data_IF_487717916913
#
_entry.id   IF_487717916913
#
_cell.length_a   1.000
_cell.length_b   1.000
_cell.length_c   1.000
_cell.angle_alpha   90.00
_cell.angle_beta   90.00
_cell.angle_gamma   90.00
#
_symmetry.space_group_name_H-M   'P 1'
#
loop_
_entity.id
_entity.type
_entity.pdbx_description
1 polymer ?
#
# COMPACT_ATOMS: atom_id res chain seq x y z
N UNK A 1 -16.75 7.42 62.32
CA UNK A 1 -17.47 7.23 60.54
C UNK A 1 -16.01 7.53 60.13
N UNK A 2 -15.65 6.60 59.31
CA UNK A 2 -13.93 6.40 58.45
C UNK A 2 -14.61 6.42 57.09
N UNK A 3 -14.85 7.01 56.13
CA UNK A 3 -15.21 6.53 54.76
C UNK A 3 -13.87 6.32 54.01
N UNK A 4 -13.59 4.66 53.58
CA UNK A 4 -12.35 4.52 52.72
C UNK A 4 -12.86 4.98 51.47
N UNK A 5 -11.86 5.30 51.16
CA UNK A 5 -12.10 5.68 49.46
C UNK A 5 -11.40 4.69 48.51
N UNK A 6 -12.35 3.28 48.41
CA UNK A 6 -11.49 2.39 47.08
C UNK A 6 -11.34 3.13 45.96
N UNK A 7 -9.85 3.64 45.71
CA UNK A 7 -9.75 4.18 44.48
C UNK A 7 -8.91 2.94 43.54
N UNK A 8 -10.18 2.28 42.62
CA UNK A 8 -9.56 1.25 42.00
C UNK A 8 -8.83 2.07 40.59
N UNK A 9 -7.62 1.12 40.79
CA UNK A 9 -6.45 1.20 40.00
C UNK A 9 -6.61 0.17 38.71
N UNK A 10 -7.48 1.00 37.57
CA UNK A 10 -7.43 0.10 36.61
C UNK A 10 -6.45 0.59 35.66
N UNK A 11 -5.71 -0.59 36.19
CA UNK A 11 -4.38 -1.46 35.37
C UNK A 11 -4.69 -1.44 33.55
N UNK A 12 -4.54 -0.59 33.12
CA UNK A 12 -3.99 -0.57 31.50
C UNK A 12 -3.75 -1.85 31.18
N UNK A 13 -3.78 -2.65 31.02
CA UNK A 13 -3.98 -4.16 30.59
C UNK A 13 -3.01 -3.49 28.52
N UNK A 14 -1.66 -3.22 28.89
CA UNK A 14 -1.28 -3.00 27.29
C UNK A 14 -1.51 -4.41 26.54
N UNK A 15 -2.34 -3.88 25.53
CA UNK A 15 -2.47 -5.08 24.33
C UNK A 15 -0.86 -5.84 24.36
N UNK A 16 -0.76 -7.06 24.81
CA UNK A 16 0.59 -8.03 24.29
C UNK A 16 0.18 -8.44 22.72
N UNK A 17 1.37 -7.38 22.38
CA UNK A 17 1.35 -7.74 20.90
C UNK A 17 1.46 -9.19 20.57
N UNK A 18 0.89 -9.94 19.28
CA UNK A 18 0.58 -11.37 18.96
C UNK A 18 1.84 -11.69 18.64
N UNK A 19 2.67 -12.36 19.30
CA UNK A 19 3.80 -13.25 18.98
C UNK A 19 3.60 -14.32 18.21
N UNK A 20 4.36 -14.57 17.05
CA UNK A 20 4.61 -15.64 16.04
C UNK A 20 5.96 -16.13 16.42
N UNK A 21 6.50 -17.27 16.40
CA UNK A 21 7.58 -18.20 16.00
C UNK A 21 7.94 -17.99 14.09
N UNK A 22 9.09 -18.47 14.32
CA UNK A 22 9.44 -18.73 12.67
C UNK A 22 9.13 -19.69 12.22
N UNK A 23 8.35 -20.44 12.35
CA UNK A 23 7.96 -22.01 11.98
C UNK A 23 6.21 -21.17 11.61
N UNK A 24 5.78 -20.76 12.80
CA UNK A 24 4.19 -20.41 12.35
C UNK A 24 3.80 -19.14 11.28
N UNK A 25 5.02 -18.11 11.46
CA UNK A 25 4.79 -17.27 9.75
C UNK A 25 5.59 -18.03 8.75
N UNK A 26 6.07 -19.36 8.46
CA UNK A 26 6.58 -19.82 7.58
C UNK A 26 5.13 -20.29 7.03
N UNK A 27 4.52 -20.87 7.97
CA UNK A 27 3.02 -21.33 7.32
C UNK A 27 2.00 -20.46 6.42
N UNK A 28 2.25 -19.29 6.37
CA UNK A 28 1.79 -18.22 5.83
C UNK A 28 1.84 -17.96 4.44
N UNK A 29 3.23 -18.43 4.24
CA UNK A 29 3.74 -18.70 2.70
C UNK A 29 2.64 -19.04 1.73
N UNK A 30 2.49 -17.95 0.92
CA UNK A 30 1.58 -17.83 -0.45
C UNK A 30 0.25 -17.97 -0.03
N UNK A 31 0.15 -17.61 1.19
CA UNK A 31 -1.81 -17.12 1.54
C UNK A 31 -1.64 -15.58 1.31
N UNK A 32 -2.88 -14.90 1.21
CA UNK A 32 -3.03 -14.18 0.30
C UNK A 32 -3.92 -13.11 1.92
N UNK A 33 -3.54 -11.98 1.19
CA UNK A 33 -4.18 -10.57 2.10
C UNK A 33 -5.54 -9.76 1.61
N UNK A 34 -6.51 -9.69 1.72
CA UNK A 34 -7.38 -9.39 1.29
C UNK A 34 -7.25 -7.28 0.95
N UNK A 35 -6.94 -7.05 0.19
CA UNK A 35 -7.25 -5.22 -0.08
C UNK A 35 -7.86 -4.52 0.42
N UNK A 36 -7.60 -3.17 1.38
CA UNK A 36 -8.49 -2.05 1.77
C UNK A 36 -8.63 -1.15 0.77
N UNK A 37 -10.03 -1.63 0.33
CA UNK A 37 -9.82 -0.45 -1.27
C UNK A 37 -11.93 -0.35 -1.34
N UNK A 38 -12.56 0.40 -1.03
CA UNK A 38 -13.82 0.72 -1.29
C UNK A 38 -14.15 2.05 -2.54
N UNK A 39 -15.55 1.66 -2.54
CA UNK A 39 -15.72 2.92 -3.68
C UNK A 39 -15.68 4.86 -3.11
N UNK A 40 -15.55 5.26 -3.77
CA UNK A 40 -14.73 6.25 -2.92
C UNK A 40 -13.10 6.84 -2.26
N UNK A 41 -12.66 5.92 -2.48
CA UNK A 41 -10.73 5.78 -3.03
C UNK A 41 -10.68 6.74 -4.08
N UNK A 42 -9.32 7.81 -3.08
CA UNK A 42 -9.06 8.83 -4.13
C UNK A 42 -7.13 8.38 -4.05
N UNK A 43 -6.64 8.10 -3.00
CA UNK A 43 -5.45 7.56 -2.93
C UNK A 43 -5.33 6.16 -2.69
N UNK A 44 -4.32 5.16 -3.95
CA UNK A 44 -4.61 4.27 -3.52
C UNK A 44 -3.20 3.91 -3.41
N UNK A 45 -2.42 3.76 -1.82
CA UNK A 45 -1.34 3.43 -2.04
C UNK A 45 -1.04 1.53 -2.34
N UNK A 46 0.20 1.21 -3.16
CA UNK A 46 0.18 -0.34 -3.70
C UNK A 46 1.61 -0.67 -3.22
N UNK A 47 1.62 -1.83 -1.92
CA UNK A 47 2.42 -2.26 -2.00
C UNK A 47 3.01 -3.65 -2.79
N UNK A 48 4.28 -3.82 -2.39
CA UNK A 48 4.62 -4.96 -3.80
C UNK A 48 3.86 -6.11 -3.27
N UNK A 49 3.48 -6.75 -2.56
CA UNK A 49 3.34 -7.93 -1.58
C UNK A 49 3.05 -7.93 -0.35
N UNK A 50 2.26 -8.76 0.45
CA UNK A 50 2.31 -8.99 1.82
C UNK A 50 2.81 -9.62 2.30
N UNK A 51 3.84 -9.23 3.30
CA UNK A 51 4.59 -10.09 4.77
C UNK A 51 4.20 -10.98 4.83
N UNK A 52 4.60 -12.29 5.47
CA UNK A 52 3.75 -13.06 6.37
C UNK A 52 3.47 -12.97 7.72
N UNK A 53 3.85 -11.95 8.51
CA UNK A 53 3.44 -10.91 9.19
C UNK A 53 1.56 -10.13 9.24
N UNK A 54 1.91 -9.75 7.90
CA UNK A 54 0.78 -9.10 7.76
C UNK A 54 -0.27 -9.81 7.59
N UNK A 55 -0.43 -10.98 6.72
CA UNK A 55 -1.60 -12.08 6.32
C UNK A 55 -1.61 -12.12 7.56
N UNK A 56 -0.81 -12.75 8.86
CA UNK A 56 -0.75 -13.76 9.96
C UNK A 56 -1.77 -12.61 10.69
N UNK A 57 -1.68 -11.55 11.00
CA UNK A 57 -2.21 -10.41 11.91
C UNK A 57 -3.71 -9.82 10.63
N UNK A 58 -3.88 -10.14 9.33
CA UNK A 58 -5.02 -9.64 8.59
C UNK A 58 -4.69 -7.87 8.88
N UNK A 59 -3.41 -7.13 8.34
CA UNK A 59 -3.27 -6.07 8.33
C UNK A 59 -1.98 -5.68 7.84
N UNK A 60 -2.36 -4.85 6.62
CA UNK A 60 -1.54 -4.21 5.72
C UNK A 60 0.19 -3.77 6.68
N UNK A 61 0.98 -3.78 6.27
CA UNK A 61 2.21 -2.77 6.43
C UNK A 61 2.33 -3.35 8.28
N UNK A 62 1.59 -4.26 8.90
CA UNK A 62 1.70 -4.92 9.98
C UNK A 62 2.94 -5.02 11.07
N UNK A 63 3.98 -5.23 10.05
CA UNK A 63 5.57 -5.76 11.13
C UNK A 63 6.09 -4.66 11.69
N UNK A 64 6.50 -4.78 12.96
CA UNK A 64 6.99 -3.79 13.93
C UNK A 64 8.22 -3.13 13.04
N UNK A 65 8.12 -1.92 13.05
CA UNK A 65 9.21 -1.30 12.33
C UNK A 65 9.20 -0.60 10.81
N UNK A 66 7.77 -1.14 10.38
CA UNK A 66 6.93 -0.54 9.26
C UNK A 66 6.94 0.48 9.59
N UNK A 67 7.42 2.03 8.30
CA UNK A 67 7.05 3.12 8.88
C UNK A 67 6.35 3.59 8.13
N UNK A 68 5.05 2.69 7.31
CA UNK A 68 3.72 3.49 6.71
C UNK A 68 2.77 3.99 7.23
N UNK A 69 2.67 3.23 8.36
CA UNK A 69 1.32 4.34 9.38
C UNK A 69 1.88 5.31 10.06
N UNK A 70 3.52 5.69 10.89
CA UNK A 70 4.13 6.99 11.52
C UNK A 70 4.41 7.73 9.73
N UNK A 71 4.44 7.17 9.04
CA UNK A 71 4.90 8.37 7.64
C UNK A 71 3.07 8.95 7.28
N UNK A 72 1.94 8.39 7.68
CA UNK A 72 0.74 8.68 7.07
C UNK A 72 0.24 10.07 8.30
N UNK A 73 0.80 9.43 9.44
CA UNK A 73 0.91 10.55 10.39
C UNK A 73 1.47 11.82 10.22
N UNK A 74 2.57 11.78 9.94
CA UNK A 74 3.79 12.61 9.90
C UNK A 74 3.38 13.37 8.66
N UNK A 75 2.59 12.61 7.77
CA UNK A 75 2.02 13.44 6.51
C UNK A 75 0.59 14.35 6.48
N UNK A 76 0.04 13.92 7.79
CA UNK A 76 -1.15 14.50 7.66
C UNK A 76 -2.38 14.00 7.36
N UNK A 77 -1.98 12.91 7.08
CA UNK A 77 -3.01 11.59 6.31
C UNK A 77 -4.04 11.03 7.10
N UNK A 78 -2.94 11.16 8.73
CA UNK A 78 -4.01 10.35 9.51
C UNK A 78 -4.09 11.49 10.78
N UNK A 79 -4.68 11.74 11.50
CA UNK A 79 -4.66 12.34 12.84
C UNK A 79 -4.28 11.77 14.00
N UNK A 80 -4.24 10.65 13.93
CA UNK A 80 -3.38 9.47 14.69
C UNK A 80 -2.62 8.46 14.43
N UNK A 81 -1.72 7.61 15.26
CA UNK A 81 -1.19 6.35 14.47
C UNK A 81 -2.29 5.38 14.66
N UNK A 82 -1.77 4.80 13.43
CA UNK A 82 -2.53 3.40 13.73
C UNK A 82 -1.56 2.57 13.78
N UNK A 83 -1.89 1.22 14.70
CA UNK A 83 -0.92 -0.05 15.14
C UNK A 83 -1.59 -1.36 14.37
N UNK A 84 -1.07 -1.58 13.43
CA UNK A 84 -1.33 -2.54 12.91
C UNK A 84 -0.70 -3.72 13.25
N UNK A 85 0.16 -3.79 14.46
CA UNK A 85 1.11 -4.87 14.90
C UNK A 85 0.20 -6.18 15.09
N UNK A 86 -1.27 -5.90 15.48
CA UNK A 86 -2.22 -6.94 15.55
C UNK A 86 -2.86 -6.94 14.70
N UNK A 87 -2.69 -6.44 13.36
CA UNK A 87 -4.06 -6.17 12.96
C UNK A 87 -4.65 -4.78 12.82
N UNK A 88 -5.37 -4.55 11.74
CA UNK A 88 -6.22 -3.53 11.43
C UNK A 88 -7.61 -3.33 12.25
N UNK A 89 -8.33 -2.31 12.74
CA UNK A 89 -9.16 -2.25 13.85
C UNK A 89 -10.51 -2.75 12.85
N UNK A 90 -11.53 -3.19 12.78
CA UNK A 90 -12.44 -2.35 11.86
C UNK A 90 -12.45 -1.24 11.71
N UNK A 91 -12.77 -0.30 13.15
CA UNK A 91 -12.33 1.22 13.17
C UNK A 91 -11.58 1.92 12.76
N UNK A 92 -10.26 1.21 12.46
CA UNK A 92 -9.36 2.24 11.28
C UNK A 92 -9.58 1.73 10.10
N UNK A 93 -9.86 0.49 9.47
CA UNK A 93 -10.50 0.55 8.15
C UNK A 93 -10.84 1.45 7.55
N UNK A 94 -12.31 1.50 8.50
CA UNK A 94 -13.18 2.45 8.47
C UNK A 94 -12.48 4.02 8.22
N UNK A 95 -12.37 4.26 9.11
CA UNK A 95 -11.51 5.70 9.30
C UNK A 95 -10.33 5.95 7.90
N UNK A 96 -9.53 4.76 7.44
CA UNK A 96 -8.64 5.13 6.33
C UNK A 96 -9.54 5.26 4.96
N UNK A 97 -10.48 4.53 4.76
CA UNK A 97 -11.71 4.24 3.61
C UNK A 97 -12.08 5.53 3.21
N UNK A 98 -12.97 6.19 4.86
CA UNK A 98 -13.63 7.58 5.37
C UNK A 98 -12.98 8.24 4.49
N UNK A 99 -11.42 8.24 4.69
CA UNK A 99 -10.32 9.69 4.44
C UNK A 99 -10.39 9.52 3.15
N UNK A 100 -10.98 8.20 2.33
CA UNK A 100 -10.67 8.35 0.78
C UNK A 100 -9.25 7.71 0.38
N UNK A 101 -8.42 6.99 1.54
CA UNK A 101 -7.39 6.21 1.54
C UNK A 101 -7.25 4.14 1.11
N UNK A 102 -6.92 4.02 0.24
CA UNK A 102 -6.85 2.66 0.03
C UNK A 102 -5.87 2.04 0.29
N UNK A 103 -5.61 0.86 0.28
CA UNK A 103 -4.16 -0.27 0.47
C UNK A 103 -4.25 -1.63 -0.82
N UNK A 104 -3.56 -1.37 -1.23
CA UNK A 104 -3.28 -2.88 -2.27
C UNK A 104 -2.29 -3.24 -2.35
N UNK A 105 -1.69 -4.43 -2.91
CA UNK A 105 0.02 -4.60 -3.43
C UNK A 105 -0.35 -5.14 -4.78
N UNK A 106 0.86 -5.24 -5.42
CA UNK A 106 0.88 -5.23 -6.57
C UNK A 106 0.90 -7.25 -7.12
N UNK A 107 1.74 -8.26 -6.33
CA UNK A 107 1.27 -9.47 -6.15
C UNK A 107 0.64 -9.51 -4.72
N UNK A 108 -0.86 -10.69 -4.53
CA UNK A 108 -1.15 -11.10 -3.91
C UNK A 108 -0.67 -11.96 -2.34
N UNK A 109 0.11 -12.69 -3.49
CA UNK A 109 0.63 -14.15 -2.43
C UNK A 109 1.57 -13.53 -1.72
N UNK A 110 1.71 -14.02 -0.29
CA UNK A 110 2.86 -13.79 0.82
C UNK A 110 4.22 -14.63 0.60
N UNK A 111 4.88 -13.64 0.97
CA UNK A 111 6.46 -14.31 1.33
C UNK A 111 7.05 -13.70 1.88
N UNK A 112 8.10 -14.11 1.94
CA UNK A 112 9.21 -13.84 3.56
C UNK A 112 10.13 -12.43 2.78
N UNK A 113 10.51 -12.15 2.15
CA UNK A 113 10.81 -11.20 1.27
C UNK A 113 9.88 -11.16 -0.09
N UNK A 114 9.85 -9.36 -0.27
CA UNK A 114 9.77 -9.02 -2.20
C UNK A 114 10.86 -10.11 -2.67
N UNK A 115 11.94 -10.41 -2.68
CA UNK A 115 13.40 -10.64 -3.35
C UNK A 115 12.69 -12.09 -3.92
N UNK A 116 11.63 -12.43 -3.54
CA UNK A 116 11.17 -14.32 -4.18
C UNK A 116 9.94 -14.05 -5.41
N UNK A 117 10.07 -12.49 -5.72
CA UNK A 117 8.79 -13.01 -6.49
C UNK A 117 9.44 -12.37 -7.97
N UNK A 118 9.08 -13.03 -9.16
CA UNK A 118 9.65 -12.67 -10.34
C UNK A 118 9.22 -11.96 -10.88
N UNK A 119 9.89 -11.17 -11.94
CA UNK A 119 9.94 -10.28 -12.99
C UNK A 119 8.11 -10.33 -13.77
N UNK A 120 8.12 -11.87 -14.22
CA UNK A 120 6.70 -11.96 -14.54
C UNK A 120 5.43 -11.67 -13.69
N UNK A 121 5.57 -12.33 -12.85
CA UNK A 121 4.60 -12.04 -11.87
C UNK A 121 4.10 -10.15 -11.24
N UNK A 122 5.60 -9.67 -11.21
CA UNK A 122 5.10 -8.35 -10.93
C UNK A 122 4.60 -7.47 -12.09
N UNK A 123 4.70 -8.10 -13.24
CA UNK A 123 4.01 -7.61 -14.49
C UNK A 123 2.74 -7.85 -14.72
N UNK A 124 2.38 -9.20 -14.28
CA UNK A 124 1.07 -9.48 -14.33
C UNK A 124 0.28 -8.68 -12.93
N UNK A 125 1.03 -8.43 -11.73
CA UNK A 125 0.94 -7.84 -10.54
C UNK A 125 0.24 -6.68 -11.47
N UNK A 126 0.77 -5.77 -12.63
CA UNK A 126 0.32 -4.30 -13.03
C UNK A 126 -0.42 -4.83 -13.69
N UNK A 127 -0.93 -5.63 -14.15
CA UNK A 127 -2.25 -5.84 -14.77
C UNK A 127 -3.26 -5.92 -14.40
N UNK A 128 -3.24 -6.87 -13.26
CA UNK A 128 -4.23 -6.70 -12.07
C UNK A 128 -4.60 -5.52 -11.26
N UNK A 129 -3.62 -4.52 -11.41
CA UNK A 129 -3.45 -3.44 -10.71
C UNK A 129 -4.38 -2.71 -11.59
N UNK A 130 -4.36 -2.61 -12.91
CA UNK A 130 -5.36 -1.85 -13.72
C UNK A 130 -6.42 -2.01 -13.60
N UNK A 131 -6.96 -3.31 -13.54
CA UNK A 131 -8.28 -3.89 -13.11
C UNK A 131 -8.75 -2.83 -11.74
N UNK A 132 -8.31 -2.74 -10.97
CA UNK A 132 -8.29 -2.85 -9.43
C UNK A 132 -8.91 -1.09 -9.85
N UNK A 133 -7.97 -0.34 -10.75
CA UNK A 133 -8.29 1.29 -10.71
C UNK A 133 -9.50 1.72 -11.87
N UNK A 134 -9.54 0.65 -12.76
CA UNK A 134 -10.83 0.94 -13.61
C UNK A 134 -11.89 0.82 -12.47
N UNK A 135 -11.60 -0.05 -11.50
CA UNK A 135 -13.12 -0.62 -10.83
C UNK A 135 -13.43 0.65 -10.12
N UNK A 136 -12.18 1.05 -8.87
CA UNK A 136 -12.38 1.68 -8.34
C UNK A 136 -11.90 3.24 -8.35
N UNK A 137 -11.50 3.66 -9.61
CA UNK A 137 -10.72 4.45 -10.28
C UNK A 137 -10.45 5.91 -9.12
N UNK A 138 -9.29 5.62 -8.25
CA UNK A 138 -8.15 6.70 -7.27
C UNK A 138 -8.20 7.42 -8.47
N UNK A 139 -8.05 9.07 -7.94
CA UNK A 139 -7.28 10.12 -8.37
C UNK A 139 -5.79 9.88 -8.73
N UNK A 140 -4.90 8.99 -7.43
CA UNK A 140 -3.77 9.23 -6.98
C UNK A 140 -3.45 7.33 -7.62
N UNK A 141 -2.71 6.87 -7.72
CA UNK A 141 -2.00 5.41 -7.78
C UNK A 141 -0.40 5.85 -6.76
N UNK A 142 0.45 5.27 -6.30
CA UNK A 142 1.04 5.67 -5.51
C UNK A 142 2.20 4.02 -4.77
N UNK A 143 2.43 3.66 -5.94
CA UNK A 143 3.49 2.60 -5.87
C UNK A 143 4.60 2.78 -4.80
N UNK A 144 4.43 1.95 -3.97
CA UNK A 144 5.84 1.72 -2.26
C UNK A 144 6.76 1.08 -2.99
N UNK A 145 7.82 1.88 -3.64
CA UNK A 145 8.99 1.33 -3.63
C UNK A 145 9.61 0.96 -5.65
N UNK A 146 10.82 1.90 -5.70
CA UNK A 146 10.91 2.26 -7.41
C UNK A 146 11.53 0.86 -7.64
N UNK A 147 12.10 -0.26 -7.27
CA UNK A 147 12.78 -1.27 -8.14
C UNK A 147 11.27 -2.08 -8.22
N UNK A 148 10.83 -1.87 -7.39
CA UNK A 148 9.28 -2.93 -8.19
C UNK A 148 8.38 -2.55 -8.73
N UNK A 149 8.69 -1.03 -8.98
CA UNK A 149 7.84 -0.36 -10.34
C UNK A 149 8.47 -0.46 -11.62
N UNK A 150 10.03 -0.58 -11.70
CA UNK A 150 10.88 -0.53 -13.00
C UNK A 150 10.58 -2.10 -13.14
N UNK A 151 10.27 -2.96 -12.86
CA UNK A 151 10.29 -4.64 -13.19
C UNK A 151 8.73 -4.72 -13.82
N UNK A 152 7.87 -4.48 -13.04
CA UNK A 152 6.29 -4.01 -12.87
C UNK A 152 5.48 -3.38 -14.50
N UNK A 153 6.52 -2.12 -14.39
CA UNK A 153 5.93 -1.43 -15.33
C UNK A 153 6.71 -1.44 -16.79
N UNK A 154 7.79 -2.04 -17.36
CA UNK A 154 9.41 -1.70 -18.11
C UNK A 154 9.41 -0.64 -18.18
N UNK A 155 9.79 0.09 -16.98
CA UNK A 155 10.44 1.21 -16.77
C UNK A 155 12.13 1.17 -16.04
N UNK A 156 12.80 1.08 -16.33
CA UNK A 156 14.32 0.77 -15.74
C UNK A 156 14.62 2.35 -15.40
N UNK A 157 14.38 3.53 -15.99
CA UNK A 157 14.68 4.54 -15.60
C UNK A 157 13.78 5.17 -14.96
N UNK A 158 12.90 4.84 -14.59
CA UNK A 158 11.82 5.31 -13.49
C UNK A 158 12.76 5.98 -12.16
N UNK A 159 12.46 6.69 -11.76
CA UNK A 159 12.59 7.55 -10.58
C UNK A 159 11.48 7.98 -9.51
N UNK A 160 11.78 8.52 -8.25
CA UNK A 160 10.59 8.50 -6.84
C UNK A 160 10.07 9.93 -7.84
N UNK A 161 8.50 9.93 -7.39
CA UNK A 161 7.82 11.39 -7.90
C UNK A 161 6.86 10.56 -8.81
N UNK A 162 6.18 11.53 -9.75
CA UNK A 162 4.97 11.50 -10.57
C UNK A 162 5.39 11.28 -11.71
N UNK A 163 4.97 9.99 -12.00
CA UNK A 163 5.77 9.62 -13.18
C UNK A 163 5.11 9.81 -14.87
N UNK A 164 5.78 10.22 -16.12
CA UNK A 164 5.27 10.28 -17.10
C UNK A 164 4.42 9.35 -17.21
N UNK A 165 2.92 9.40 -17.41
CA UNK A 165 1.69 7.98 -18.13
C UNK A 165 1.26 8.85 -19.11
N UNK A 166 1.41 7.90 -20.10
CA UNK A 166 0.74 7.97 -21.20
C UNK A 166 0.07 6.68 -21.40
N UNK A 167 -1.41 6.92 -21.37
CA UNK A 167 -2.48 5.47 -21.19
C UNK A 167 -1.72 5.27 -22.83
N UNK A 168 -1.83 3.44 -23.09
CA UNK A 168 -1.13 3.32 -24.18
C UNK A 168 -2.90 3.72 -25.46
N UNK A 169 -2.37 3.96 -26.28
CA UNK A 169 -3.31 4.33 -27.16
C UNK A 169 -4.56 3.10 -26.56
N UNK A 170 -5.69 3.42 -26.83
CA UNK A 170 -6.73 2.36 -26.52
C UNK A 170 -7.13 1.95 -28.29
N UNK A 171 -6.75 0.43 -27.84
CA UNK A 171 -6.78 -0.58 -29.01
C UNK A 171 -8.10 0.12 -29.87
N UNK A 172 -7.75 0.33 -31.10
CA UNK A 172 -8.68 0.95 -32.39
C UNK A 172 -9.93 -0.06 -32.41
N UNK A 173 -10.92 0.21 -32.22
CA UNK A 173 -12.03 -0.94 -32.68
C UNK A 173 -12.02 -1.25 -34.08
N UNK A 174 -11.62 -2.08 -34.43
CA UNK A 174 -11.59 -2.42 -35.76
C UNK A 174 -10.45 -3.12 -36.42
N UNK A 175 -9.41 -3.06 -36.21
CA UNK A 175 -7.91 -4.07 -36.67
C UNK A 175 -8.31 -5.71 -35.33
N UNK A 176 -8.08 -6.46 -36.47
CA UNK A 176 -8.11 -7.93 -36.27
C UNK A 176 -6.82 -8.25 -35.35
N UNK A 177 -6.79 -9.09 -34.48
CA UNK A 177 -5.25 -9.30 -34.11
C UNK A 177 -4.49 -9.53 -35.00
N UNK A 178 -3.03 -9.33 -35.05
CA UNK A 178 -2.29 -9.73 -36.13
C UNK A 178 -1.55 -11.19 -35.30
N UNK A 179 -2.12 -12.34 -35.90
CA UNK A 179 -1.11 -13.85 -35.13
C UNK A 179 0.35 -13.27 -35.50
N UNK A 180 1.00 -13.11 -34.48
CA UNK A 180 2.49 -13.59 -33.79
C UNK A 180 3.14 -12.54 -33.69
N UNK A 181 2.72 -11.66 -33.08
CA UNK A 181 3.71 -10.33 -32.13
C UNK A 181 2.83 -11.11 -31.24
N UNK A 182 4.42 -11.35 -30.49
CA UNK A 182 4.22 -11.07 -28.58
C UNK A 182 3.47 -9.67 -28.06
N UNK A 183 2.60 -9.96 -27.28
CA UNK A 183 2.17 -8.64 -26.17
C UNK A 183 3.33 -7.88 -25.64
N UNK A 184 3.92 -6.87 -26.34
CA UNK A 184 4.58 -6.10 -25.78
C UNK A 184 4.36 -6.11 -24.98
N UNK A 185 4.46 -5.22 -23.24
CA UNK A 185 3.41 -5.37 -22.41
C UNK A 185 3.17 -3.85 -22.24
N UNK A 186 2.58 -3.35 -22.79
CA UNK A 186 1.92 -1.96 -22.72
C UNK A 186 1.68 -1.24 -20.87
N UNK A 187 1.99 -0.42 -21.12
CA UNK A 187 1.83 0.28 -19.77
C UNK A 187 0.14 0.04 -19.27
N UNK A 188 -0.25 -0.48 -18.13
CA UNK A 188 -1.58 -0.68 -18.12
C UNK A 188 -2.63 0.26 -17.92
N UNK A 189 -3.78 0.50 -18.46
CA UNK A 189 -4.33 1.41 -18.73
C UNK A 189 -4.85 1.73 -16.94
N UNK A 190 -4.52 2.75 -16.58
CA UNK A 190 -4.82 3.62 -15.46
C UNK A 190 -6.21 4.33 -14.98
N UNK A 191 -6.72 4.15 -16.55
CA UNK A 191 -8.28 5.59 -16.45
C UNK A 191 -7.97 6.96 -15.96
N UNK A 192 -6.81 7.27 -16.31
CA UNK A 192 -6.54 8.73 -16.03
C UNK A 192 -6.65 9.02 -14.80
N UNK A 193 -6.15 7.94 -13.95
CA UNK A 193 -5.62 7.75 -12.67
C UNK A 193 -3.99 8.85 -12.62
N UNK A 194 -3.40 9.52 -11.53
CA UNK A 194 -2.29 10.13 -11.69
C UNK A 194 -1.06 8.78 -11.15
N UNK A 195 -0.23 8.43 -11.76
CA UNK A 195 0.64 7.14 -11.48
C UNK A 195 2.04 8.08 -10.84
N UNK A 196 2.31 7.71 -9.15
CA UNK A 196 3.25 7.87 -8.56
C UNK A 196 4.57 6.79 -8.20
N UNK A 197 5.26 7.10 -7.73
CA UNK A 197 6.90 6.05 -7.25
C UNK A 197 7.03 6.55 -6.02
N UNK A 198 6.60 5.98 -4.84
CA UNK A 198 7.16 6.94 -3.14
C UNK A 198 7.75 6.14 -2.88
N UNK A 199 8.90 6.07 -2.30
CA UNK A 199 9.44 5.02 -1.17
C UNK A 199 9.04 4.41 -0.56
N UNK A 200 9.80 3.28 -0.05
CA UNK A 200 9.29 1.72 0.23
C UNK A 200 8.99 2.15 1.81
N UNK A 201 7.94 1.65 2.41
CA UNK A 201 8.27 1.88 4.01
C UNK A 201 8.97 0.88 4.91
N UNK A 202 8.90 -0.33 4.32
CA UNK A 202 9.56 -1.48 4.48
C UNK A 202 10.64 -0.65 5.89
N UNK A 203 11.07 -1.49 7.10
CA UNK A 203 12.41 -1.08 7.94
C UNK A 203 13.66 -1.40 7.40
N UNK A 204 13.80 -2.26 6.41
CA UNK A 204 14.85 -2.48 5.52
C UNK A 204 15.23 -1.68 4.72
N UNK A 205 14.66 -0.40 4.30
CA UNK A 205 15.25 0.30 3.30
C UNK A 205 15.42 1.10 4.08
N UNK A 206 16.73 1.23 4.25
CA UNK A 206 17.77 1.98 5.04
C UNK A 206 17.86 3.67 4.23
N UNK A 207 17.45 3.64 2.90
CA UNK A 207 17.73 5.45 2.12
C UNK A 207 16.61 6.15 2.36
N UNK A 208 15.37 5.88 3.42
CA UNK A 208 14.51 6.83 3.21
C UNK A 208 14.51 7.01 4.67
N UNK A 209 14.39 7.83 5.34
CA UNK A 209 14.17 8.42 6.54
C UNK A 209 12.94 8.49 7.15
N UNK A 210 12.13 8.59 7.98
CA UNK A 210 10.91 8.72 8.34
C UNK A 210 10.00 10.11 7.74
N UNK A 211 10.90 10.85 7.48
CA UNK A 211 10.35 12.33 6.90
C UNK A 211 10.75 12.67 5.55
N UNK A 212 11.52 11.73 4.67
CA UNK A 212 11.34 11.08 3.47
C UNK A 212 9.96 11.05 2.92
N UNK A 213 10.14 9.57 4.03
CA UNK A 213 8.12 8.78 3.48
C UNK A 213 7.17 9.86 3.57
N UNK A 214 6.97 11.02 4.70
CA UNK A 214 5.81 11.81 5.02
C UNK A 214 6.01 12.68 4.09
N UNK A 215 7.10 13.34 3.71
CA UNK A 215 7.49 14.33 2.23
C UNK A 215 6.20 13.76 1.05
N UNK A 216 6.77 12.44 0.94
CA UNK A 216 6.82 11.64 -0.35
C UNK A 216 5.25 11.67 -0.14
N UNK A 217 4.87 10.93 0.98
CA UNK A 217 3.42 10.44 1.09
C UNK A 217 2.47 11.51 1.44
N UNK A 218 2.84 13.05 1.92
CA UNK A 218 2.04 14.52 1.53
C UNK A 218 1.94 15.13 0.68
N UNK A 219 2.48 14.79 -0.89
CA UNK A 219 2.64 14.89 -2.30
C UNK A 219 1.50 14.45 -2.92
N UNK A 220 1.63 13.02 -2.20
CA UNK A 220 0.56 12.23 -2.88
C UNK A 220 -1.24 12.87 -2.60
N UNK A 221 -0.67 12.33 -0.84
CA UNK A 221 -2.06 13.02 -0.93
C UNK A 221 -2.73 14.59 -0.73
N UNK A 222 -1.80 15.27 -1.18
CA UNK A 222 -2.20 16.83 -2.08
C UNK A 222 -2.66 16.72 -3.08
N UNK A 223 -1.99 15.78 -3.93
CA UNK A 223 -2.34 15.77 -5.36
C UNK A 223 -3.28 14.79 -5.22
N UNK A 224 -4.38 13.77 -4.19
CA UNK A 224 -5.46 12.78 -4.13
C UNK A 224 -6.76 13.67 -4.19
N UNK A 225 -6.10 15.31 -2.96
CA UNK A 225 -7.79 15.76 -2.57
C UNK A 225 -8.25 15.13 -1.33
N UNK A 226 -6.73 14.11 -0.95
CA UNK A 226 -7.12 13.48 0.65
C UNK A 226 -6.99 14.39 1.83
N UNK A 227 -6.22 15.47 1.78
CA UNK A 227 -5.42 16.60 2.15
C UNK A 227 -5.80 17.79 1.92
N UNK A 228 -5.91 18.65 2.68
CA UNK A 228 -5.93 20.25 2.25
C UNK A 228 -4.58 20.86 2.06
N UNK A 229 -4.32 21.71 0.80
CA UNK A 229 -2.90 22.79 1.01
C UNK A 229 -2.54 23.16 2.49
N UNK A 230 -4.14 23.75 3.32
CA UNK A 230 -3.92 24.69 3.92
C UNK A 230 -3.93 24.18 5.41
N UNK A 231 -4.25 23.04 5.30
CA UNK A 231 -3.47 22.13 6.88
C UNK A 231 -2.29 21.92 6.69
N UNK A 232 -1.45 22.24 8.14
CA UNK A 232 -0.46 22.52 8.40
C UNK A 232 0.26 20.94 8.73
#
# INVERSE_FOLDING_TARGET
MRHERHERHERHEGARGVSFTRAELKSFTGATLPDLIADGVRLLFVGINPGLRSVAVQGHFAPRGNRFYPALLRAGITDHLIDASAGLTARDRDYLLGRGVGITSLVTRATASAAELGPAELAEGARHLAGKVRRFRPRVVAILGVTAYRTAFASPRAVLGRQPYEPGKPDEPGKPDEPGKPDEPGKPDLNGAQLWVVPNPSGRNAHASLDTLAASYREVALAAGVIDPAEP
#
